data_IF_583381033160
#
_entry.id   IF_583381033160
#
_cell.length_a   1.000
_cell.length_b   1.000
_cell.length_c   1.000
_cell.angle_alpha   90.00
_cell.angle_beta   90.00
_cell.angle_gamma   90.00
#
_symmetry.space_group_name_H-M   'P 1'
#
loop_
_entity.id
_entity.type
_entity.pdbx_description
1 polymer ?
#
# COMPACT_ATOMS: atom_id res chain seq x y z
N UNK A 1 -3.14 -15.12 16.81
CA UNK A 1 -1.83 -15.12 16.12
C UNK A 1 -1.91 -13.56 15.99
N UNK A 2 -0.54 -13.04 15.87
CA UNK A 2 -0.64 -11.73 15.49
C UNK A 2 0.10 -11.02 14.23
N UNK A 3 -0.86 -10.41 13.57
CA UNK A 3 -0.89 -9.74 12.30
C UNK A 3 0.53 -8.87 12.07
N UNK A 4 0.82 -9.63 11.18
CA UNK A 4 2.22 -8.34 10.98
C UNK A 4 1.57 -7.47 9.03
N UNK A 5 1.68 -6.20 9.25
CA UNK A 5 1.90 -5.37 8.42
C UNK A 5 3.03 -5.12 7.43
N UNK A 6 3.26 -4.95 6.03
CA UNK A 6 4.69 -4.66 5.24
C UNK A 6 3.32 -3.76 4.40
N UNK A 7 4.32 -2.42 4.21
CA UNK A 7 4.14 -1.41 2.99
C UNK A 7 4.83 -1.60 2.05
N UNK A 8 4.20 -1.56 1.04
CA UNK A 8 5.01 -1.56 -0.14
C UNK A 8 5.25 -0.10 -0.68
N UNK A 9 6.09 0.47 -0.84
CA UNK A 9 6.41 2.12 -1.21
C UNK A 9 7.44 2.01 -2.18
N UNK A 10 7.56 3.20 -3.02
CA UNK A 10 8.39 3.39 -3.92
C UNK A 10 7.81 4.42 -5.16
N UNK A 11 8.96 4.87 -5.84
CA UNK A 11 8.53 5.69 -7.03
C UNK A 11 7.20 5.19 -7.61
N UNK A 12 6.29 6.32 -8.15
CA UNK A 12 5.17 6.10 -9.24
C UNK A 12 5.97 5.27 -10.23
N UNK A 13 4.95 4.54 -11.38
CA UNK A 13 5.63 3.36 -12.02
C UNK A 13 6.58 2.35 -11.97
N UNK A 14 6.97 1.74 -10.78
CA UNK A 14 7.95 1.55 -10.95
C UNK A 14 7.93 0.06 -10.87
N UNK A 15 6.50 -0.14 -10.53
CA UNK A 15 5.79 -1.52 -11.17
C UNK A 15 5.05 -2.23 -9.42
N UNK A 16 5.10 -1.45 -8.71
CA UNK A 16 4.52 -1.42 -7.41
C UNK A 16 3.35 -2.65 -7.17
N UNK A 17 2.14 -1.96 -8.20
CA UNK A 17 0.66 -2.73 -8.46
C UNK A 17 0.96 -4.28 -8.69
N UNK A 18 2.39 -4.34 -9.90
CA UNK A 18 2.62 -6.06 -10.20
C UNK A 18 3.02 -6.28 -9.18
N UNK A 19 3.86 -5.97 -8.16
CA UNK A 19 4.19 -6.70 -6.93
C UNK A 19 3.34 -7.40 -6.03
N UNK A 20 2.65 -6.53 -5.64
CA UNK A 20 1.15 -6.38 -4.88
C UNK A 20 0.15 -7.68 -4.96
N UNK A 21 0.20 -7.63 -6.60
CA UNK A 21 -0.49 -8.13 -7.04
C UNK A 21 -0.22 -9.59 -6.90
N UNK A 22 0.81 -9.88 -7.08
CA UNK A 22 2.09 -10.89 -7.11
C UNK A 22 1.96 -11.58 -6.07
N UNK A 23 2.22 -10.85 -4.60
CA UNK A 23 2.30 -11.26 -3.45
C UNK A 23 0.77 -11.61 -3.33
N UNK A 24 -0.54 -10.81 -3.49
CA UNK A 24 -1.61 -11.23 -2.71
C UNK A 24 -2.74 -11.77 -3.55
N UNK A 25 -2.07 -12.74 -4.93
CA UNK A 25 -3.13 -13.12 -5.72
C UNK A 25 -3.74 -12.33 -6.69
N UNK A 26 -3.78 -10.89 -6.46
CA UNK A 26 -5.07 -10.43 -6.89
C UNK A 26 -5.96 -9.56 -6.18
N UNK A 27 -5.85 -10.47 -4.83
CA UNK A 27 -7.01 -10.43 -3.56
C UNK A 27 -7.21 -8.99 -2.89
N UNK A 28 -7.23 -7.82 -3.39
CA UNK A 28 -6.98 -6.68 -3.07
C UNK A 28 -8.31 -6.37 -2.42
N UNK A 29 -8.60 -5.69 -1.41
CA UNK A 29 -9.28 -4.92 -0.59
C UNK A 29 -9.04 -3.78 -0.88
N UNK A 30 -10.15 -3.14 -1.06
CA UNK A 30 -9.73 -1.26 -1.97
C UNK A 30 -10.64 -0.24 -1.11
N UNK A 31 -10.13 0.70 -0.39
CA UNK A 31 -11.23 1.56 -0.03
C UNK A 31 -10.61 2.53 -0.05
N UNK A 32 -10.69 3.80 0.95
CA UNK A 32 -10.21 5.49 0.41
C UNK A 32 -9.84 5.44 2.09
N UNK A 33 -8.49 6.28 2.48
CA UNK A 33 -8.19 7.20 3.41
C UNK A 33 -9.29 7.85 4.20
N UNK A 34 -9.51 8.26 5.56
CA UNK A 34 -10.02 8.88 5.66
C UNK A 34 -9.90 10.09 5.17
N UNK A 35 -10.96 10.75 5.18
CA UNK A 35 -10.79 12.32 4.45
C UNK A 35 -9.91 12.63 3.52
N UNK A 36 -9.46 11.71 2.47
CA UNK A 36 -9.17 11.84 1.09
C UNK A 36 -9.32 11.08 0.21
N UNK A 37 -9.13 11.32 -0.87
CA UNK A 37 -9.97 10.54 -2.68
C UNK A 37 -8.84 9.01 -2.69
N UNK A 38 -7.64 9.02 -1.70
CA UNK A 38 -6.93 8.49 -2.09
C UNK A 38 -7.28 7.18 -1.84
N UNK A 39 -6.57 6.25 -2.90
CA UNK A 39 -6.71 4.58 -2.35
C UNK A 39 -5.83 3.96 -1.79
N UNK A 40 -6.64 2.85 -0.42
CA UNK A 40 -5.94 1.99 0.01
C UNK A 40 -6.07 0.58 -0.50
N UNK A 41 -4.97 0.54 -0.93
CA UNK A 41 -5.12 -1.55 -1.08
C UNK A 41 -4.48 -2.61 -0.28
N UNK A 42 -5.20 -3.29 0.21
CA UNK A 42 -4.54 -3.90 1.40
C UNK A 42 -4.76 -5.58 1.14
N UNK A 43 -3.73 -6.05 1.18
CA UNK A 43 -3.98 -8.05 0.99
C UNK A 43 -3.34 -8.99 1.62
N UNK A 44 -3.85 -10.16 1.84
CA UNK A 44 -3.26 -11.17 2.46
C UNK A 44 -1.88 -11.56 1.68
N UNK A 45 -1.11 -11.66 2.57
CA UNK A 45 0.29 -12.58 1.79
C UNK A 45 -0.13 -13.86 1.27
N UNK A 46 -0.14 -14.52 0.07
CA UNK A 46 -0.18 -15.48 -0.30
C UNK A 46 0.31 -16.71 0.60
N UNK A 47 1.36 -16.92 0.71
CA UNK A 47 2.07 -17.64 1.57
C UNK A 47 1.77 -17.51 2.77
N UNK A 48 1.17 -16.62 3.31
CA UNK A 48 0.70 -16.52 5.22
C UNK A 48 -0.14 -15.42 5.28
N UNK A 49 -1.50 -16.31 5.82
CA UNK A 49 -2.74 -15.11 6.06
C UNK A 49 -2.61 -14.25 6.90
N UNK A 50 -1.13 -14.55 8.04
CA UNK A 50 -0.64 -13.46 9.34
C UNK A 50 0.02 -12.57 8.52
N UNK A 51 0.45 -12.06 7.28
CA UNK A 51 0.74 -11.40 6.66
C UNK A 51 -0.29 -10.43 5.90
N UNK A 52 0.30 -8.99 6.39
CA UNK A 52 -1.00 -7.52 5.45
C UNK A 52 -0.12 -7.07 4.80
N UNK A 53 -0.13 -7.35 2.99
CA UNK A 53 0.73 -6.45 2.92
C UNK A 53 -0.33 -4.71 2.03
N UNK A 54 0.27 -3.72 2.34
CA UNK A 54 -0.18 -2.80 1.81
C UNK A 54 -0.03 -2.28 0.94
N UNK A 55 -0.46 -1.62 -0.20
CA UNK A 55 0.31 -0.36 -1.13
C UNK A 55 -0.21 0.49 -1.16
N UNK A 56 0.86 1.81 -0.72
CA UNK A 56 0.86 3.09 -0.90
C UNK A 56 0.87 3.60 -1.76
N UNK A 57 0.73 5.18 -2.19
CA UNK A 57 0.82 5.73 -3.08
C UNK A 57 2.69 5.76 -3.38
N UNK A 58 2.56 6.06 -4.95
CA UNK A 58 4.09 6.00 -5.18
C UNK A 58 4.22 7.54 -5.10
N UNK A 59 5.38 7.74 -4.32
CA UNK A 59 5.94 8.61 -4.34
C UNK A 59 7.40 8.96 -4.77
N UNK A 60 7.73 10.17 -5.03
CA UNK A 60 9.26 10.94 -5.47
C UNK A 60 9.91 11.13 -4.00
N UNK A 61 9.42 11.78 -3.35
CA UNK A 61 10.15 12.15 -1.75
C UNK A 61 8.90 12.00 -0.55
N UNK A 62 9.76 12.47 0.49
CA UNK A 62 8.81 12.44 2.14
C UNK A 62 8.45 13.78 1.72
N UNK A 63 8.86 14.64 0.97
CA UNK A 63 8.37 16.21 1.15
C UNK A 63 7.09 16.29 0.73
N UNK A 64 5.95 16.26 1.45
CA UNK A 64 4.16 15.95 1.40
C UNK A 64 3.94 17.37 0.60
N UNK A 65 4.36 17.35 -1.26
CA UNK A 65 3.13 18.37 -1.93
C UNK A 65 2.32 17.89 -2.65
N UNK A 66 1.28 16.38 -1.82
CA UNK A 66 0.27 16.35 -2.72
C UNK A 66 -0.47 15.32 -1.47
N UNK A 67 -1.92 14.83 -1.50
CA UNK A 67 -2.27 14.01 -0.65
C UNK A 67 -1.68 12.56 -0.28
N UNK A 68 -1.41 12.30 -1.35
CA UNK A 68 -0.91 10.99 -1.95
C UNK A 68 0.39 11.30 -1.16
N UNK A 69 1.50 11.60 -1.39
CA UNK A 69 2.81 11.78 -0.35
C UNK A 69 2.28 12.14 1.00
N UNK A 70 1.46 13.02 1.46
CA UNK A 70 0.39 12.91 2.81
C UNK A 70 0.51 11.69 3.52
N UNK A 71 -0.32 10.74 2.80
CA UNK A 71 -1.21 9.44 2.96
C UNK A 71 0.08 8.66 2.94
N UNK A 72 1.09 8.28 2.23
CA UNK A 72 2.74 7.88 2.50
C UNK A 72 3.33 8.11 3.29
N UNK A 73 3.53 9.26 3.73
CA UNK A 73 4.27 9.54 5.24
C UNK A 73 3.09 9.38 6.69
N UNK A 74 2.40 9.21 6.83
CA UNK A 74 1.47 9.33 7.89
C UNK A 74 1.25 7.75 7.81
N UNK A 75 1.36 6.94 7.04
CA UNK A 75 1.31 5.33 7.66
C UNK A 75 3.11 5.00 8.06
N UNK A 76 3.90 5.63 7.44
CA UNK A 76 5.57 5.32 7.96
C UNK A 76 5.21 5.64 9.06
#
# INVERSE_FOLDING_TARGET
>A
MELSYFALIGAPNCGKTVLFNGLTGSHAKVANYPGVTVDKREGAFLDDEAVRIIDLPGTYSLRTTSPDEAVAKDVM
#
